data_IF_909871665748
#
_entry.id   IF_909871665748
#
_cell.length_a   1.000
_cell.length_b   1.000
_cell.length_c   1.000
_cell.angle_alpha   90.00
_cell.angle_beta   90.00
_cell.angle_gamma   90.00
#
_symmetry.space_group_name_H-M   'P 1'
#
loop_
_entity.id
_entity.type
_entity.pdbx_description
1 polymer ?
#
# COMPACT_ATOMS: atom_id res chain seq x y z
N UNK A 1 37.33 27.37 8.05
CA UNK A 1 37.59 26.41 7.56
C UNK A 1 36.99 25.51 7.72
N UNK A 2 36.32 24.38 6.25
CA UNK A 2 35.73 22.97 6.15
C UNK A 2 35.86 22.26 6.62
N UNK A 3 35.08 21.77 7.54
CA UNK A 3 35.95 20.65 8.68
C UNK A 3 35.87 19.45 7.17
N UNK A 4 37.19 18.91 6.88
CA UNK A 4 37.55 17.71 5.89
C UNK A 4 36.59 16.35 6.89
N UNK A 5 35.93 15.52 5.97
CA UNK A 5 35.31 14.39 6.16
C UNK A 5 36.64 13.33 6.68
N UNK A 6 36.20 12.54 7.71
CA UNK A 6 36.79 11.82 8.24
C UNK A 6 37.81 10.61 7.46
N UNK A 7 38.86 9.95 7.42
CA UNK A 7 39.71 9.22 6.07
C UNK A 7 38.90 7.84 6.61
N UNK A 8 38.29 7.25 5.63
CA UNK A 8 37.23 6.43 5.40
C UNK A 8 35.77 6.63 5.14
N UNK A 9 35.50 7.53 5.50
CA UNK A 9 34.01 8.21 4.86
C UNK A 9 33.59 7.80 3.73
N UNK A 10 34.32 8.11 2.73
CA UNK A 10 33.92 8.27 1.66
C UNK A 10 34.20 6.96 0.57
N UNK A 11 34.97 6.14 1.92
CA UNK A 11 35.08 4.49 0.99
C UNK A 11 33.83 3.69 1.77
N UNK A 12 33.20 4.35 2.82
CA UNK A 12 31.86 3.57 3.59
C UNK A 12 30.85 3.90 2.75
N UNK A 13 30.65 5.35 2.12
CA UNK A 13 29.69 6.02 1.20
C UNK A 13 29.23 4.84 0.00
N UNK A 14 30.97 4.76 -0.75
CA UNK A 14 30.90 4.07 -1.98
C UNK A 14 30.45 2.65 -1.59
N UNK A 15 31.23 1.91 -0.33
CA UNK A 15 30.36 0.34 -0.12
C UNK A 15 28.68 0.49 0.28
N UNK A 16 27.98 1.52 0.69
CA UNK A 16 26.75 1.83 1.20
C UNK A 16 26.37 1.82 -0.32
N UNK A 17 26.53 2.99 -1.37
CA UNK A 17 25.96 2.58 -2.86
C UNK A 17 25.75 1.57 -3.15
N UNK A 18 27.01 1.00 -3.63
CA UNK A 18 27.20 -0.37 -4.21
C UNK A 18 25.87 -1.19 -3.61
N UNK A 19 25.67 -1.51 -2.12
CA UNK A 19 24.92 -2.41 -1.16
C UNK A 19 23.21 -1.88 -1.63
N UNK A 20 23.14 -0.36 -1.31
CA UNK A 20 21.50 0.08 -1.96
C UNK A 20 21.47 -0.07 -2.97
N UNK A 21 22.11 -0.08 -3.85
CA UNK A 21 22.25 -0.50 -5.48
C UNK A 21 21.53 -1.48 -5.83
N UNK A 22 22.12 -2.89 -4.69
CA UNK A 22 21.61 -4.38 -5.14
C UNK A 22 20.74 -4.29 -4.60
N UNK A 23 19.91 -3.49 -3.70
CA UNK A 23 17.93 -4.06 -2.87
C UNK A 23 17.52 -3.94 -4.29
N UNK A 24 16.49 -5.03 -3.95
CA UNK A 24 15.74 -4.88 -5.00
C UNK A 24 14.63 -4.26 -5.03
N UNK A 25 13.82 -3.95 -6.14
CA UNK A 25 12.88 -3.08 -5.92
C UNK A 25 11.21 -3.26 -5.92
N UNK A 26 11.11 -2.68 -4.72
CA UNK A 26 9.70 -2.73 -3.86
C UNK A 26 8.65 -3.20 -5.24
N UNK A 27 8.37 -3.60 -5.02
CA UNK A 27 7.05 -4.38 -6.31
C UNK A 27 5.71 -3.49 -6.15
N UNK A 28 5.12 -3.53 -7.59
CA UNK A 28 3.88 -2.80 -7.10
C UNK A 28 3.36 -2.99 -6.27
N UNK A 29 2.04 -1.84 -6.50
CA UNK A 29 0.53 -1.91 -5.53
C UNK A 29 -0.39 -1.60 -6.03
N UNK A 30 -1.90 -1.61 -5.47
CA UNK A 30 -2.97 -0.95 -6.30
C UNK A 30 -3.87 -0.05 -4.95
N UNK A 31 -4.42 0.80 -4.68
CA UNK A 31 -4.82 1.51 -3.73
C UNK A 31 -6.62 1.63 -4.12
N UNK A 32 -7.52 1.58 -3.19
CA UNK A 32 -8.71 1.64 -2.93
C UNK A 32 -9.13 2.98 -2.12
N UNK A 33 -9.71 3.84 -2.43
CA UNK A 33 -9.96 4.88 -1.43
C UNK A 33 -11.74 4.68 -1.71
N UNK A 34 -12.32 4.40 -0.45
CA UNK A 34 -14.07 4.36 -0.49
C UNK A 34 -14.51 5.54 0.75
N UNK A 35 -15.38 6.29 0.24
CA UNK A 35 -16.09 7.11 1.08
C UNK A 35 -17.52 6.40 1.72
N UNK A 36 -17.74 6.02 2.96
CA UNK A 36 -18.84 5.31 3.64
C UNK A 36 -19.97 6.12 3.70
N UNK A 37 -21.29 5.84 3.77
CA UNK A 37 -21.96 6.24 5.60
C UNK A 37 -21.56 5.30 6.24
N UNK A 38 -21.43 6.15 7.37
CA UNK A 38 -21.03 5.22 8.81
C UNK A 38 -21.93 5.17 9.46
N UNK A 39 -23.51 5.12 9.03
CA UNK A 39 -24.86 5.17 9.60
C UNK A 39 -24.66 3.40 9.85
N UNK A 40 -25.00 3.08 11.38
CA UNK A 40 -25.10 1.45 11.98
C UNK A 40 -24.14 1.54 12.05
N UNK A 41 -22.83 1.16 12.01
CA UNK A 41 -21.26 0.79 12.35
C UNK A 41 -21.10 1.52 13.78
N UNK A 42 -20.48 0.50 14.45
CA UNK A 42 -19.48 0.82 15.89
C UNK A 42 -18.49 1.50 15.41
N UNK A 43 -18.50 3.05 15.01
CA UNK A 43 -16.88 3.44 15.21
C UNK A 43 -16.24 3.38 16.53
N UNK A 44 -16.42 3.17 17.66
CA UNK A 44 -15.50 2.95 18.73
C UNK A 44 -15.09 1.70 18.64
N UNK A 45 -15.42 0.76 17.88
CA UNK A 45 -14.73 -0.67 18.00
C UNK A 45 -13.67 -0.70 16.55
N UNK A 46 -13.72 0.20 16.01
CA UNK A 46 -12.66 0.54 14.88
C UNK A 46 -11.53 0.87 14.92
N UNK A 47 -10.65 0.17 14.60
CA UNK A 47 -9.11 0.71 14.66
C UNK A 47 -8.82 1.51 13.63
N UNK A 48 -8.02 2.76 13.66
CA UNK A 48 -7.65 4.01 13.08
C UNK A 48 -6.40 2.80 11.81
N UNK A 49 -6.07 1.73 11.83
CA UNK A 49 -4.94 1.27 11.40
C UNK A 49 -5.18 -0.02 11.29
N UNK A 50 -5.54 -1.25 10.53
CA UNK A 50 -5.26 -2.20 10.63
C UNK A 50 -4.42 -3.20 9.24
N UNK A 51 -4.28 -4.44 9.06
CA UNK A 51 -3.92 -5.03 8.57
C UNK A 51 -5.07 -6.59 8.29
N UNK A 52 -5.52 -6.60 7.06
CA UNK A 52 -5.99 -7.97 6.96
C UNK A 52 -4.99 -8.62 5.59
N UNK A 53 -5.01 -10.30 6.13
CA UNK A 53 -4.15 -11.34 5.59
C UNK A 53 -4.80 -12.41 5.00
N UNK A 54 -4.74 -12.45 4.21
CA UNK A 54 -5.69 -13.78 2.90
C UNK A 54 -5.51 -15.02 3.80
N UNK A 55 -4.06 -15.15 4.11
CA UNK A 55 -3.47 -16.34 4.39
C UNK A 55 -2.24 -16.00 5.58
N UNK A 56 -1.66 -16.54 6.34
CA UNK A 56 -0.50 -16.66 6.93
C UNK A 56 0.86 -17.71 6.62
N UNK A 57 0.60 -18.59 5.97
CA UNK A 57 1.75 -19.32 5.80
C UNK A 57 2.79 -18.53 4.93
N UNK A 58 2.34 -17.18 4.17
CA UNK A 58 3.34 -16.79 3.25
C UNK A 58 3.02 -15.47 2.82
N UNK A 59 3.00 -14.27 4.00
CA UNK A 59 2.99 -13.06 4.38
C UNK A 59 3.27 -12.13 3.31
N UNK A 60 3.99 -12.55 2.19
CA UNK A 60 4.63 -11.87 1.40
C UNK A 60 3.92 -12.14 -0.09
N UNK A 61 3.35 -13.18 0.71
CA UNK A 61 2.51 -13.61 -1.40
C UNK A 61 1.47 -12.77 -1.89
N UNK A 62 1.53 -12.76 -3.05
CA UNK A 62 0.53 -11.60 -3.92
C UNK A 62 -0.33 -11.51 -3.43
N UNK A 63 -1.12 -10.33 -3.14
CA UNK A 63 -2.10 -9.85 -2.76
C UNK A 63 -2.90 -10.30 -1.32
N UNK A 64 -1.94 -10.66 -0.81
CA UNK A 64 -2.30 -11.22 0.53
C UNK A 64 -2.14 -10.71 1.86
N UNK A 65 -1.67 -9.39 1.80
CA UNK A 65 -1.55 -8.09 2.51
C UNK A 65 -2.12 -7.19 2.23
N UNK A 66 -2.85 -6.74 3.19
CA UNK A 66 -3.94 -5.20 2.48
C UNK A 66 -4.18 -4.08 4.01
N UNK A 67 -3.04 -3.29 3.78
CA UNK A 67 -3.10 -2.21 4.85
C UNK A 67 -4.63 -1.69 4.70
N UNK A 68 -4.98 -1.37 5.67
CA UNK A 68 -6.21 -0.12 5.75
C UNK A 68 -6.12 1.14 6.38
N UNK A 69 -6.66 1.65 6.20
CA UNK A 69 -6.60 2.98 6.83
C UNK A 69 -8.05 3.88 7.12
N UNK A 70 -8.02 4.19 8.53
CA UNK A 70 -9.28 5.22 8.37
C UNK A 70 -8.80 6.43 9.50
N UNK A 71 -8.46 7.44 8.80
CA UNK A 71 -7.88 8.52 9.13
C UNK A 71 -8.72 9.29 10.49
N UNK A 72 -9.83 9.22 9.83
CA UNK A 72 -11.23 10.35 10.47
C UNK A 72 -11.04 9.79 12.01
N UNK A 73 -10.58 8.74 12.86
CA UNK A 73 -11.14 7.56 13.66
C UNK A 73 -10.41 8.85 14.57
N UNK A 74 -8.99 9.30 14.42
CA UNK A 74 -8.02 9.97 14.82
C UNK A 74 -8.30 11.47 14.66
N UNK A 75 -8.87 12.00 13.74
CA UNK A 75 -9.12 13.07 13.20
C UNK A 75 -10.57 13.40 12.44
N UNK A 76 -12.04 13.45 13.36
CA UNK A 76 -12.99 13.38 12.94
C UNK A 76 -13.22 15.07 11.64
N UNK A 77 -12.41 15.58 11.91
CA UNK A 77 -12.41 16.79 10.59
C UNK A 77 -11.96 16.41 9.40
N UNK A 78 -11.51 14.96 8.76
CA UNK A 78 -11.03 14.94 7.72
C UNK A 78 -11.69 13.79 6.97
N UNK A 79 -13.18 13.74 7.63
CA UNK A 79 -14.38 13.22 6.73
C UNK A 79 -15.80 14.00 7.50
N UNK A 80 -16.78 14.43 6.36
CA UNK A 80 -18.00 14.47 6.86
C UNK A 80 -18.82 14.11 8.03
N UNK A 81 -19.74 14.56 9.13
CA UNK A 81 -20.38 13.97 9.77
C UNK A 81 -21.11 12.45 9.61
N UNK A 82 -20.87 11.58 10.05
CA UNK A 82 -21.80 10.22 9.87
C UNK A 82 -20.76 9.84 8.70
N UNK A 83 -19.91 10.06 7.79
CA UNK A 83 -19.31 9.61 7.22
C UNK A 83 -17.74 8.51 7.58
N UNK A 84 -17.38 7.62 6.81
CA UNK A 84 -15.98 7.48 6.71
C UNK A 84 -15.32 7.70 5.54
N UNK A 85 -14.12 7.59 5.67
CA UNK A 85 -12.83 7.46 4.63
C UNK A 85 -11.42 6.34 5.04
N UNK A 86 -11.95 5.42 3.59
CA UNK A 86 -10.83 4.42 3.94
C UNK A 86 -10.05 4.50 2.52
N UNK A 87 -8.61 4.11 3.41
CA UNK A 87 -7.73 4.21 2.03
C UNK A 87 -7.42 2.44 2.17
N UNK A 88 -7.44 2.20 1.50
CA UNK A 88 -6.66 0.29 1.53
C UNK A 88 -5.85 0.33 0.23
N UNK A 89 -4.71 -0.24 0.22
CA UNK A 89 -3.91 -0.92 -0.38
C UNK A 89 -3.17 -1.89 -0.29
N UNK A 90 -2.37 -3.08 -1.54
CA UNK A 90 -1.73 -4.27 -1.46
C UNK A 90 -0.37 -3.54 -0.64
N UNK A 91 0.41 -4.49 0.12
CA UNK A 91 1.13 -4.29 0.74
C UNK A 91 2.52 -3.85 -0.19
N UNK A 92 3.16 -3.74 -1.40
CA UNK A 92 3.75 -3.77 -2.42
C UNK A 92 4.14 -5.69 -2.84
N UNK A 93 2.99 -6.43 -2.87
CA UNK A 93 3.17 -7.49 -2.86
C UNK A 93 2.21 -7.67 -5.35
N UNK A 94 2.24 -7.02 -5.42
CA UNK A 94 1.58 -6.87 -7.35
C UNK A 94 2.98 -7.31 -7.93
N UNK A 95 3.19 -8.04 -8.98
CA UNK A 95 3.83 -8.10 -9.65
C UNK A 95 4.48 -6.80 -10.85
N UNK A 96 5.00 -6.14 -11.09
CA UNK A 96 5.21 -5.26 -11.68
C UNK A 96 4.91 -5.57 -12.87
N UNK A 97 5.03 -6.91 -13.99
CA UNK A 97 5.30 -7.35 -14.84
C UNK A 97 3.54 -7.34 -15.64
N UNK A 98 2.71 -7.81 -15.14
CA UNK A 98 1.96 -7.70 -15.36
C UNK A 98 0.88 -6.44 -15.91
N UNK A 99 1.08 -5.28 -14.84
CA UNK A 99 0.75 -4.25 -14.84
C UNK A 99 1.33 -3.71 -16.24
N UNK A 100 2.54 -3.50 -16.61
CA UNK A 100 3.54 -3.05 -17.96
C UNK A 100 2.88 -3.64 -18.88
N UNK A 101 2.48 -5.16 -18.87
CA UNK A 101 1.97 -5.66 -20.05
C UNK A 101 0.43 -5.51 -20.48
N UNK A 102 -0.49 -5.11 -19.44
CA UNK A 102 -1.72 -4.45 -19.74
C UNK A 102 -1.58 -3.15 -19.67
N UNK A 103 -0.69 -1.96 -19.45
CA UNK A 103 -0.35 -1.05 -20.01
C UNK A 103 -0.38 -1.29 -22.18
N UNK A 104 0.94 -1.40 -22.33
CA UNK A 104 1.20 -2.00 -23.20
C UNK A 104 0.01 -2.49 -24.32
N UNK A 105 -0.59 -2.95 -24.02
CA UNK A 105 -2.10 -3.86 -24.67
C UNK A 105 -3.38 -2.62 -24.44
N UNK A 106 -2.98 -1.65 -23.86
CA UNK A 106 -3.65 -0.52 -23.81
C UNK A 106 -5.07 -0.03 -22.83
N UNK A 107 -5.85 0.92 -22.94
CA UNK A 107 -6.56 1.20 -21.04
C UNK A 107 -7.52 0.29 -21.37
N UNK A 108 -8.58 -0.41 -22.30
CA UNK A 108 -9.07 -1.22 -21.65
C UNK A 108 -8.99 -2.67 -20.61
N UNK A 109 -7.41 -3.17 -21.37
CA UNK A 109 -6.47 -3.96 -20.93
C UNK A 109 -6.55 -3.90 -19.18
N UNK A 110 -5.76 -2.42 -19.43
CA UNK A 110 -5.26 -1.73 -17.97
C UNK A 110 -6.69 -1.46 -17.04
N UNK A 111 -7.59 -1.55 -17.42
CA UNK A 111 -8.94 -0.93 -16.55
C UNK A 111 -9.47 -2.08 -16.04
N UNK A 112 -9.57 -3.37 -17.18
CA UNK A 112 -9.85 -4.90 -16.79
C UNK A 112 -9.19 -5.19 -15.84
N UNK A 113 -7.56 -5.16 -16.13
CA UNK A 113 -7.16 -6.17 -14.62
C UNK A 113 -7.03 -5.12 -13.08
N UNK A 114 -7.18 -3.77 -13.76
CA UNK A 114 -7.57 -2.86 -11.88
C UNK A 114 -8.75 -3.67 -11.77
N UNK A 115 -9.58 -3.77 -12.08
CA UNK A 115 -11.05 -3.75 -11.71
C UNK A 115 -10.53 -5.60 -10.90
N UNK A 116 -10.19 -6.54 -11.53
CA UNK A 116 -9.85 -7.54 -11.15
C UNK A 116 -8.82 -7.96 -10.16
N UNK A 117 -8.12 -6.64 -9.86
CA UNK A 117 -6.94 -6.63 -8.95
C UNK A 117 -7.64 -6.13 -7.60
N UNK A 118 -8.36 -5.14 -7.73
CA UNK A 118 -9.21 -4.17 -6.48
C UNK A 118 -9.75 -5.11 -5.80
N UNK A 119 -10.00 -6.23 -6.39
CA UNK A 119 -11.36 -7.79 -5.89
C UNK A 119 -11.10 -7.79 -4.34
N UNK A 120 -9.63 -8.22 -4.28
CA UNK A 120 -8.99 -8.25 -3.21
C UNK A 120 -9.08 -7.22 -1.63
N UNK A 121 -8.91 -5.75 -2.51
CA UNK A 121 -9.33 -4.46 -1.35
C UNK A 121 -10.56 -4.29 -1.18
N UNK A 122 -11.52 -5.16 -1.31
CA UNK A 122 -13.05 -5.21 -1.84
C UNK A 122 -13.17 -6.48 -0.59
N UNK A 123 -12.87 -7.71 -1.30
CA UNK A 123 -12.85 -8.01 0.14
C UNK A 123 -12.14 -8.30 1.35
N UNK A 124 -11.17 -7.45 1.82
CA UNK A 124 -10.81 -6.75 3.21
C UNK A 124 -11.21 -5.87 3.35
N UNK A 125 -12.15 -5.08 3.00
CA UNK A 125 -13.55 -4.32 3.68
C UNK A 125 -14.41 -4.78 4.26
N UNK A 126 -14.52 -6.27 3.83
CA UNK A 126 -15.74 -6.76 4.32
C UNK A 126 -15.82 -7.75 5.13
N UNK A 127 -14.29 -7.95 6.09
CA UNK A 127 -13.89 -8.66 7.08
C UNK A 127 -13.78 -8.24 8.46
#
# INVERSE_FOLDING_TARGET
MPAQAPAGAAGAVEELREDWGQTPMTRSYIHLHVGLDAAGLDLAALEPHYTSMAAWDDVTAEQNMVAISNPALLDPSLCPEGKLILHMYGAGNEPFGIWSDADAAGRPAYERLKEERARRLWEALET
#
